data_IF_349406888755
#
_entry.id   IF_349406888755
#
_cell.length_a   1.000
_cell.length_b   1.000
_cell.length_c   1.000
_cell.angle_alpha   90.00
_cell.angle_beta   90.00
_cell.angle_gamma   90.00
#
_symmetry.space_group_name_H-M   'P 1'
#
loop_
_entity.id
_entity.type
_entity.pdbx_description
1 polymer ?
#
# COMPACT_ATOMS: atom_id res chain seq x y z
N UNK A 1 1.24 1.37 25.22
CA UNK A 1 1.71 2.07 23.89
C UNK A 1 3.42 2.24 24.85
N UNK A 2 4.00 1.61 25.69
CA UNK A 2 5.12 1.92 26.08
C UNK A 2 6.17 2.07 24.66
N UNK A 3 6.11 1.32 24.02
CA UNK A 3 7.39 1.05 22.54
C UNK A 3 7.10 2.64 21.70
N UNK A 4 6.30 2.95 22.14
CA UNK A 4 5.74 4.40 21.08
C UNK A 4 5.07 5.93 21.76
N UNK A 5 6.18 6.10 23.23
CA UNK A 5 5.75 6.77 23.63
C UNK A 5 5.53 8.30 23.19
N UNK A 6 4.78 9.37 24.00
CA UNK A 6 5.15 10.61 23.35
C UNK A 6 3.69 10.91 22.16
N UNK A 7 3.54 12.16 21.84
CA UNK A 7 2.38 12.10 20.78
C UNK A 7 2.77 12.44 19.06
N UNK A 8 4.05 11.98 19.08
CA UNK A 8 4.24 11.86 17.63
C UNK A 8 3.37 11.04 16.40
N UNK A 9 3.55 11.34 15.31
CA UNK A 9 2.66 10.31 14.56
C UNK A 9 2.93 8.82 14.28
N UNK A 10 2.30 8.05 14.53
CA UNK A 10 3.22 6.33 14.16
C UNK A 10 2.48 6.35 12.73
N UNK A 11 3.70 6.44 11.70
CA UNK A 11 4.20 6.32 10.17
C UNK A 11 4.07 4.34 9.90
N UNK A 12 3.13 4.13 9.17
CA UNK A 12 3.06 2.44 8.65
C UNK A 12 2.77 2.66 7.28
N UNK A 13 4.17 2.30 6.54
CA UNK A 13 3.89 1.26 4.93
C UNK A 13 3.36 0.33 4.82
N UNK A 14 2.55 -0.21 5.47
CA UNK A 14 1.62 -1.24 5.08
C UNK A 14 0.58 -0.91 5.36
N UNK A 15 -0.54 -1.33 4.40
CA UNK A 15 -1.93 -1.10 4.54
C UNK A 15 -2.61 -1.96 5.47
N UNK A 16 -2.60 -3.37 5.23
CA UNK A 16 -2.89 -4.00 6.22
C UNK A 16 -2.69 -3.71 7.79
N UNK A 17 -1.17 -3.87 8.00
CA UNK A 17 -0.81 -3.47 9.25
C UNK A 17 -1.50 -1.72 9.82
N UNK A 18 -1.58 -1.30 8.89
CA UNK A 18 -2.09 0.18 9.19
C UNK A 18 -3.22 0.44 9.46
N UNK A 19 -4.23 -0.13 8.76
CA UNK A 19 -5.79 -0.90 8.72
C UNK A 19 -5.84 -1.82 9.84
N UNK A 20 -5.53 -2.37 10.90
CA UNK A 20 -5.55 -3.33 11.85
C UNK A 20 -5.43 -2.00 12.99
N UNK A 21 -4.03 -1.50 13.39
CA UNK A 21 -3.61 -0.33 14.18
C UNK A 21 -4.26 0.72 14.18
N UNK A 22 -5.19 1.02 13.15
CA UNK A 22 -6.01 1.90 13.65
C UNK A 22 -7.28 1.76 13.97
N UNK A 23 -8.03 0.36 13.83
CA UNK A 23 -9.12 0.05 14.58
C UNK A 23 -8.87 -0.78 15.80
N UNK A 24 -7.60 -0.42 16.98
CA UNK A 24 -7.05 -1.00 18.09
C UNK A 24 -7.92 -0.17 19.24
N UNK A 25 -8.05 1.14 18.76
CA UNK A 25 -9.11 2.00 19.57
C UNK A 25 -10.58 1.62 20.22
N UNK A 26 -10.98 1.30 18.56
CA UNK A 26 -12.59 0.13 18.91
C UNK A 26 -12.88 -0.98 19.23
N UNK A 27 -11.40 -1.96 18.88
CA UNK A 27 -11.64 -2.97 19.09
C UNK A 27 -11.25 -3.32 20.44
N UNK A 28 -10.27 -3.06 21.08
CA UNK A 28 -9.39 -2.82 22.49
C UNK A 28 -11.11 -1.81 23.53
N UNK A 29 -10.79 -0.58 22.86
CA UNK A 29 -12.48 -0.07 23.72
C UNK A 29 -11.16 0.81 24.99
N UNK A 30 -10.16 1.05 25.46
CA UNK A 30 -9.38 1.58 26.33
C UNK A 30 -8.67 3.15 25.95
N UNK A 31 -8.87 3.61 26.59
CA UNK A 31 -8.34 4.82 26.25
C UNK A 31 -6.68 5.22 25.99
N UNK A 32 -5.74 4.46 25.87
CA UNK A 32 -4.64 4.23 25.69
C UNK A 32 -4.69 3.65 24.23
N UNK A 33 -5.70 3.04 23.74
CA UNK A 33 -5.86 2.26 22.25
C UNK A 33 -6.16 3.26 21.50
N UNK A 34 -7.31 3.57 22.01
CA UNK A 34 -7.61 5.09 21.14
C UNK A 34 -6.78 6.19 21.08
N UNK A 35 -6.05 6.72 21.95
CA UNK A 35 -4.90 7.49 21.91
C UNK A 35 -3.55 6.95 20.82
N UNK A 36 -3.57 5.34 20.91
CA UNK A 36 -2.62 4.81 20.02
C UNK A 36 -2.85 5.19 18.05
N UNK A 37 -4.28 4.31 17.98
CA UNK A 37 -5.31 4.51 16.70
C UNK A 37 -5.09 5.95 16.24
N UNK A 38 -5.33 6.87 16.97
CA UNK A 38 -5.64 8.55 16.55
C UNK A 38 -3.99 9.23 15.94
N UNK A 39 -3.55 8.37 16.14
CA UNK A 39 -2.11 9.03 15.81
C UNK A 39 -1.19 7.94 14.86
N UNK A 40 -2.03 6.74 14.28
CA UNK A 40 -1.38 6.37 13.29
C UNK A 40 -2.08 6.58 11.88
N UNK A 41 -0.94 6.68 11.10
CA UNK A 41 -1.48 7.61 9.70
C UNK A 41 -0.37 6.53 8.87
N UNK A 42 -0.85 6.58 7.85
CA UNK A 42 -0.38 5.69 6.52
C UNK A 42 1.00 6.72 5.61
N UNK A 43 2.10 5.99 5.76
CA UNK A 43 3.56 6.80 5.50
C UNK A 43 2.82 7.69 3.83
N UNK A 44 2.07 7.36 2.99
CA UNK A 44 1.76 7.98 1.47
C UNK A 44 0.88 9.43 1.75
N UNK A 45 -0.42 8.82 3.05
CA UNK A 45 -0.37 10.15 3.26
C UNK A 45 0.20 11.54 3.55
N UNK A 46 0.64 10.94 5.20
CA UNK A 46 2.19 12.12 5.34
C UNK A 46 2.85 12.53 4.39
N UNK A 47 3.42 11.36 3.37
CA UNK A 47 4.54 12.18 2.27
C UNK A 47 3.11 13.28 1.49
N UNK A 48 2.63 12.79 1.22
CA UNK A 48 1.49 13.82 0.16
C UNK A 48 1.11 15.13 0.98
N UNK A 49 0.65 15.24 1.26
CA UNK A 49 0.98 16.26 2.33
C UNK A 49 2.21 17.22 2.09
N UNK A 50 3.57 16.62 2.02
CA UNK A 50 4.35 17.31 1.65
C UNK A 50 5.53 16.86 0.76
N UNK A 51 4.36 16.62 -0.10
CA UNK A 51 4.90 16.73 -1.70
C UNK A 51 5.91 17.54 -2.68
N UNK A 52 5.34 18.46 -1.85
CA UNK A 52 6.14 19.96 -2.15
C UNK A 52 7.99 19.96 -2.03
N UNK A 53 7.96 19.34 -1.04
CA UNK A 53 9.09 19.04 -0.79
C UNK A 53 10.33 18.18 -1.10
N UNK A 54 9.08 17.16 -2.30
CA UNK A 54 10.47 16.19 -2.63
C UNK A 54 11.22 17.11 -3.94
N UNK A 55 12.46 16.55 -4.09
CA UNK A 55 13.54 16.88 -4.85
C UNK A 55 13.50 16.08 -5.82
N UNK A 56 13.39 15.69 -6.96
CA UNK A 56 13.41 14.40 -7.60
C UNK A 56 14.28 14.83 -8.90
N UNK A 57 15.80 14.10 -8.59
CA UNK A 57 16.63 13.92 -9.58
C UNK A 57 16.42 13.25 -10.51
N UNK A 58 15.55 12.18 -10.58
CA UNK A 58 15.34 12.00 -12.16
C UNK A 58 13.67 11.32 -11.97
N UNK A 59 13.30 11.52 -13.12
CA UNK A 59 11.92 10.52 -13.96
C UNK A 59 12.28 8.70 -13.67
N UNK A 60 11.40 7.93 -12.83
CA UNK A 60 11.04 6.46 -12.99
C UNK A 60 10.34 6.08 -14.03
N UNK A 61 9.82 6.66 -14.78
CA UNK A 61 9.02 6.06 -16.11
C UNK A 61 7.93 5.41 -15.63
N UNK A 62 6.71 4.79 -16.14
CA UNK A 62 5.62 4.76 -16.24
C UNK A 62 6.12 3.44 -14.46
N UNK A 63 4.55 3.71 -13.96
CA UNK A 63 4.32 2.91 -12.74
C UNK A 63 3.27 2.36 -12.69
N UNK A 64 2.53 1.18 -12.68
CA UNK A 64 1.44 0.73 -12.09
C UNK A 64 1.12 0.71 -11.20
N UNK A 65 -0.02 0.95 -10.38
CA UNK A 65 -0.63 1.04 -9.02
C UNK A 65 -1.16 -0.01 -8.57
N UNK A 66 -0.77 -1.00 -7.68
CA UNK A 66 -1.72 -1.87 -7.64
C UNK A 66 -2.13 -1.56 -6.01
N UNK A 67 -3.95 -1.35 -6.09
CA UNK A 67 -4.26 -1.14 -5.07
C UNK A 67 -4.62 -1.90 -3.63
N UNK A 68 -3.77 -2.15 -2.74
CA UNK A 68 -4.03 -2.87 -1.66
C UNK A 68 -5.65 -2.53 -0.88
N UNK A 69 -6.13 -4.09 -1.11
CA UNK A 69 -7.38 -3.65 -0.46
C UNK A 69 -7.83 -3.33 0.97
N UNK A 70 -6.79 -3.38 1.96
CA UNK A 70 -7.00 -2.45 3.25
C UNK A 70 -6.87 -1.16 3.44
N UNK A 71 -6.03 -0.31 2.31
CA UNK A 71 -5.40 1.00 1.88
C UNK A 71 -6.49 1.45 1.14
N UNK A 72 -7.22 1.06 0.22
CA UNK A 72 -8.82 1.49 -0.49
C UNK A 72 -9.65 1.21 0.10
N UNK A 73 -10.08 0.49 1.09
CA UNK A 73 -11.68 0.08 1.51
C UNK A 73 -11.54 0.18 3.08
N UNK A 74 -11.02 -0.11 3.42
CA UNK A 74 -10.44 0.29 5.00
C UNK A 74 -9.70 1.70 5.61
N UNK A 75 -8.71 2.00 5.26
CA UNK A 75 -8.41 3.02 5.59
C UNK A 75 -8.59 4.63 4.79
N UNK A 76 -9.21 4.18 3.48
CA UNK A 76 -9.44 5.07 2.34
C UNK A 76 -8.77 5.87 1.52
N UNK A 77 -7.19 5.76 1.83
CA UNK A 77 -6.00 6.47 1.56
C UNK A 77 -5.20 6.39 0.82
N UNK A 78 -5.89 5.31 -0.30
CA UNK A 78 -5.40 4.86 -1.80
C UNK A 78 -4.74 6.07 -2.55
N UNK A 79 -5.66 7.09 -2.13
CA UNK A 79 -5.77 8.58 -3.66
C UNK A 79 -4.15 8.68 -3.27
N UNK A 80 -3.68 9.06 -1.79
CA UNK A 80 -2.48 9.47 -1.88
C UNK A 80 -0.77 8.93 -2.25
N UNK A 81 -1.26 7.59 -1.98
CA UNK A 81 -0.10 7.05 -2.89
C UNK A 81 0.05 7.27 -5.07
N UNK A 82 -1.12 7.69 -5.84
CA UNK A 82 -0.90 8.35 -6.51
C UNK A 82 -0.27 9.97 -6.62
N UNK A 83 -1.10 10.68 -5.34
CA UNK A 83 -0.46 11.75 -5.30
C UNK A 83 1.28 11.84 -5.28
N UNK A 84 1.88 10.83 -4.44
CA UNK A 84 3.48 10.66 -3.95
C UNK A 84 3.92 10.11 -5.38
N UNK A 85 3.21 9.12 -6.16
CA UNK A 85 4.69 8.81 -7.48
C UNK A 85 4.37 9.71 -8.23
N UNK A 86 3.17 10.02 -8.60
CA UNK A 86 2.98 11.57 -9.59
C UNK A 86 4.12 12.06 -9.37
N UNK A 87 4.18 12.58 -8.76
CA UNK A 87 5.82 13.47 -8.15
C UNK A 87 6.90 13.27 -8.79
N UNK A 88 7.34 11.70 -8.99
CA UNK A 88 8.21 10.93 -9.73
C UNK A 88 8.15 10.55 -11.00
N UNK A 89 7.53 9.59 -10.99
CA UNK A 89 6.54 9.00 -12.23
C UNK A 89 5.62 9.35 -12.70
N UNK A 90 5.68 8.65 -14.16
CA UNK A 90 3.90 8.40 -14.73
C UNK A 90 3.19 7.16 -14.55
N UNK A 91 2.31 7.57 -13.61
CA UNK A 91 1.26 6.48 -12.82
C UNK A 91 0.29 6.52 -13.71
N UNK A 92 0.22 4.90 -13.54
CA UNK A 92 -0.72 4.40 -14.66
C UNK A 92 -1.48 3.60 -14.01
N UNK A 93 -3.04 3.32 -14.02
CA UNK A 93 -4.30 2.39 -13.32
C UNK A 93 -4.30 1.09 -14.23
N UNK A 94 -4.88 0.20 -13.06
CA UNK A 94 -5.15 -0.75 -13.39
C UNK A 94 -6.79 -1.17 -13.65
N UNK A 95 -7.18 -1.66 -14.52
CA UNK A 95 -8.70 -1.89 -15.22
C UNK A 95 -9.63 -2.95 -14.03
N UNK A 96 -9.60 -3.12 -12.69
CA UNK A 96 -9.72 -4.09 -11.68
C UNK A 96 -10.70 -3.38 -10.99
N UNK A 97 -10.97 -2.10 -10.91
CA UNK A 97 -11.76 -1.56 -9.97
C UNK A 97 -11.32 -2.15 -8.65
N UNK A 98 -10.23 -2.24 -8.07
CA UNK A 98 -9.23 -1.99 -6.52
C UNK A 98 -9.46 -3.55 -6.72
N UNK A 99 -9.78 -5.13 -7.46
CA UNK A 99 -10.03 -6.06 -7.17
C UNK A 99 -8.69 -6.46 -6.10
N UNK A 100 -8.81 -7.33 -4.82
CA UNK A 100 -7.82 -7.85 -4.30
C UNK A 100 -7.00 -8.53 -4.67
N UNK A 101 -5.38 -8.58 -4.06
CA UNK A 101 -4.07 -9.36 -5.03
C UNK A 101 -4.22 -10.79 -4.61
N UNK A 102 -5.13 -11.19 -3.16
CA UNK A 102 -5.69 -12.69 -3.42
C UNK A 102 -4.74 -13.04 -1.87
N UNK A 103 -3.67 -12.21 -1.44
CA UNK A 103 -2.40 -12.21 -0.38
C UNK A 103 -2.84 -12.03 1.18
N UNK A 104 -4.18 -12.34 1.34
CA UNK A 104 -4.68 -12.45 2.62
C UNK A 104 -4.83 -13.11 4.21
N UNK A 105 -3.46 -13.40 4.43
CA UNK A 105 -3.03 -13.58 5.66
C UNK A 105 -3.48 -15.42 5.24
N UNK A 106 -4.22 -15.24 6.76
CA UNK A 106 -4.49 -16.63 6.76
C UNK A 106 -5.41 -17.30 5.56
N UNK A 107 -6.18 -16.60 4.75
CA UNK A 107 -6.86 -16.81 4.06
C UNK A 107 -5.76 -17.68 2.68
N UNK A 108 -5.00 -17.16 2.27
CA UNK A 108 -4.54 -17.17 1.39
C UNK A 108 -3.51 -19.09 1.80
N UNK A 109 -3.21 -18.98 2.81
CA UNK A 109 -2.72 -20.36 3.57
C UNK A 109 -4.11 -21.56 3.01
N UNK A 110 -4.86 -21.33 3.79
CA UNK A 110 -6.14 -22.05 4.09
C UNK A 110 -7.33 -22.00 2.64
N UNK A 111 -6.92 -21.25 1.88
CA UNK A 111 -7.74 -21.21 0.47
C UNK A 111 -6.60 -21.12 -0.79
N UNK A 112 -5.71 -21.79 -0.78
CA UNK A 112 -4.54 -21.57 -1.66
C UNK A 112 -4.87 -21.78 -3.48
N UNK A 113 -5.86 -22.67 -3.81
CA UNK A 113 -6.37 -22.32 -5.11
C UNK A 113 -7.43 -21.30 -5.57
N UNK A 114 -7.97 -20.58 -4.22
CA UNK A 114 -8.84 -19.35 -4.71
C UNK A 114 -8.00 -18.28 -4.26
N UNK A 115 -6.52 -17.91 -3.49
CA UNK A 115 -6.03 -17.18 -3.72
C UNK A 115 -5.28 -16.91 -5.05
N UNK A 116 -4.89 -18.18 -5.80
CA UNK A 116 -4.23 -18.19 -6.61
C UNK A 116 -4.83 -17.84 -8.24
N UNK A 117 -6.26 -17.96 -8.22
CA UNK A 117 -6.88 -17.67 -9.26
C UNK A 117 -6.90 -16.28 -9.18
N UNK A 118 -7.36 -15.72 -7.98
CA UNK A 118 -7.67 -13.98 -7.57
C UNK A 118 -5.99 -13.41 -8.37
N UNK A 119 -5.00 -14.00 -7.24
CA UNK A 119 -3.73 -13.56 -8.37
C UNK A 119 -3.46 -13.61 -9.71
N UNK A 120 -4.10 -14.41 -10.28
CA UNK A 120 -3.79 -14.93 -11.72
C UNK A 120 -4.80 -13.46 -12.36
N UNK A 121 -6.17 -13.51 -12.19
CA UNK A 121 -6.95 -12.11 -12.44
C UNK A 121 -6.09 -10.71 -12.03
N UNK A 122 -5.22 -10.16 -10.78
CA UNK A 122 -5.02 -9.57 -10.94
C UNK A 122 -3.93 -9.10 -11.85
N UNK A 123 -3.05 -10.37 -12.25
CA UNK A 123 -1.84 -10.30 -13.14
C UNK A 123 -2.30 -10.35 -14.72
N UNK A 124 -3.42 -11.01 -14.75
CA UNK A 124 -3.59 -10.57 -16.37
C UNK A 124 -4.58 -8.82 -16.18
N UNK A 125 -4.71 -8.51 -15.34
CA UNK A 125 -4.93 -6.86 -15.13
C UNK A 125 -3.98 -6.18 -15.31
N UNK A 126 -2.60 -6.28 -14.40
CA UNK A 126 -1.34 -5.36 -14.93
C UNK A 126 -0.75 -5.80 -16.36
N UNK A 127 -0.83 -6.80 -16.68
CA UNK A 127 -0.55 -7.59 -18.30
C UNK A 127 -1.33 -6.68 -19.11
N UNK A 128 -2.55 -6.25 -19.39
CA UNK A 128 -3.26 -5.76 -19.87
C UNK A 128 -2.99 -3.72 -19.86
N UNK A 129 -2.27 -3.59 -18.51
CA UNK A 129 -2.13 -2.26 -18.62
C UNK A 129 -0.49 -1.48 -19.08
N UNK A 130 -0.25 -3.06 -19.69
CA UNK A 130 1.00 -2.91 -20.30
C UNK A 130 2.70 -3.93 -19.83
N UNK A 131 2.10 -4.03 -18.21
CA UNK A 131 3.32 -5.12 -17.29
C UNK A 131 3.88 -3.80 -17.13
N UNK A 132 5.27 -4.36 -16.37
CA UNK A 132 6.57 -3.52 -15.66
C UNK A 132 6.59 -3.26 -14.22
N UNK A 133 7.15 -2.38 -13.85
CA UNK A 133 7.15 -1.89 -12.64
C UNK A 133 5.84 -1.90 -12.10
N UNK A 134 5.16 -2.21 -10.73
CA UNK A 134 4.15 -2.74 -10.12
C UNK A 134 4.92 -1.95 -8.72
N UNK A 135 3.56 -0.64 -8.27
CA UNK A 135 4.18 -0.14 -7.15
C UNK A 135 2.69 -0.59 -5.78
N UNK A 136 2.91 -1.16 -5.20
CA UNK A 136 2.33 -2.22 -3.92
C UNK A 136 2.48 -1.43 -2.26
N UNK A 137 1.77 -0.62 -1.86
CA UNK A 137 2.04 -0.07 -0.36
C UNK A 137 1.86 -1.06 0.77
N UNK A 138 1.64 -2.33 0.18
CA UNK A 138 1.17 -3.10 0.82
C UNK A 138 2.39 -4.76 1.05
N UNK A 139 3.11 -5.34 1.72
CA UNK A 139 3.92 -5.78 1.98
C UNK A 139 3.50 -7.56 1.17
N UNK A 140 2.77 -7.76 1.91
CA UNK A 140 1.86 -9.50 1.57
C UNK A 140 1.24 -9.06 0.27
N UNK A 141 0.69 -8.04 -0.35
CA UNK A 141 0.82 -7.97 -1.79
C UNK A 141 1.79 -7.95 -2.60
N UNK A 142 2.62 -7.27 -2.81
CA UNK A 142 3.88 -7.22 -3.24
C UNK A 142 4.55 -8.05 -3.16
N UNK A 143 4.63 -9.20 -1.93
CA UNK A 143 5.50 -10.76 -2.39
C UNK A 143 4.41 -11.67 -3.10
N UNK A 144 2.96 -11.65 -2.72
CA UNK A 144 2.44 -12.47 -3.45
C UNK A 144 2.53 -12.53 -5.01
N UNK A 145 3.11 -10.70 -5.66
CA UNK A 145 2.63 -11.07 -7.08
C UNK A 145 4.07 -11.28 -7.59
N UNK A 146 5.09 -10.34 -6.45
CA UNK A 146 6.37 -11.16 -7.06
C UNK A 146 6.51 -12.51 -7.00
N UNK A 147 5.98 -13.41 -6.55
CA UNK A 147 6.20 -15.11 -6.51
C UNK A 147 5.93 -15.40 -7.77
N UNK A 148 5.20 -14.81 -8.29
CA UNK A 148 4.39 -15.30 -9.63
C UNK A 148 4.65 -13.96 -10.93
N UNK A 149 5.84 -13.91 -10.46
CA UNK A 149 6.79 -12.95 -11.54
C UNK A 149 6.57 -11.72 -11.36
N UNK A 150 5.93 -11.10 -11.10
CA UNK A 150 5.47 -9.56 -11.19
C UNK A 150 6.72 -8.73 -10.75
N UNK A 151 7.32 -7.58 -11.18
CA UNK A 151 8.13 -6.81 -10.67
C UNK A 151 7.45 -5.68 -9.87
N UNK A 152 8.09 -5.93 -8.41
CA UNK A 152 6.75 -5.25 -7.50
C UNK A 152 7.54 -4.34 -6.94
N UNK A 153 7.74 -2.85 -6.30
CA UNK A 153 8.54 -2.15 -5.29
C UNK A 153 7.15 -1.53 -4.49
N UNK A 154 7.44 -1.08 -3.08
CA UNK A 154 6.89 -0.29 -2.22
C UNK A 154 6.71 1.42 -2.88
N UNK A 155 5.69 2.07 -3.46
CA UNK A 155 5.99 3.24 -3.43
C UNK A 155 6.93 4.23 -2.90
N UNK A 156 7.12 4.13 -1.74
CA UNK A 156 7.99 4.92 -1.33
C UNK A 156 9.63 4.48 -1.57
N UNK A 157 9.76 3.45 -2.04
CA UNK A 157 11.26 2.76 -2.61
C UNK A 157 11.56 3.66 -4.06
N UNK A 158 10.31 3.67 -5.03
CA UNK A 158 10.34 4.38 -6.07
C UNK A 158 10.74 5.73 -5.95
N UNK A 159 9.97 6.24 -4.76
CA UNK A 159 10.51 7.74 -4.82
C UNK A 159 11.70 7.93 -4.23
N UNK A 160 12.52 7.24 -3.14
CA UNK A 160 13.64 7.71 -2.61
C UNK A 160 14.75 7.21 -3.48
N UNK A 161 14.56 6.21 -4.65
CA UNK A 161 15.39 6.23 -5.20
C UNK A 161 15.38 7.47 -6.76
N UNK A 162 13.92 8.44 -6.45
CA UNK A 162 14.10 9.25 -7.64
C UNK A 162 14.63 10.43 -6.89
N UNK A 163 14.74 10.62 -5.58
CA UNK A 163 15.23 11.64 -5.20
C UNK A 163 16.79 11.95 -5.54
#
# INVERSE_FOLDING_TARGET
>A
MASMPGDAPVLVNSAGCGAAMKEYGHLLGTAEARAFSDRVVDIHEFVAERVHLLRPARHMGAVLVQDPCHLRHVQKVHGAVRTVLTAVAQVLELDDDGLCCGAGGAYSALQPDLAGDIRTRKLAAIDRAGGGLVASANPGCAMHLAAAGATVQHPIDIVAAAL
#
